data_IF_790812127817
#
_entry.id   IF_790812127817
#
_cell.length_a   1.000
_cell.length_b   1.000
_cell.length_c   1.000
_cell.angle_alpha   90.00
_cell.angle_beta   90.00
_cell.angle_gamma   90.00
#
_symmetry.space_group_name_H-M   'P 1'
#
loop_
_entity.id
_entity.type
_entity.pdbx_description
1 polymer ?
#
# COMPACT_ATOMS: atom_id res chain seq x y z
N UNK A 1 33.44 22.77 7.37
CA UNK A 1 32.30 23.05 8.24
C UNK A 1 32.72 22.03 9.23
N UNK A 2 33.06 23.04 10.54
CA UNK A 2 33.18 23.23 11.84
C UNK A 2 32.57 21.85 12.64
N UNK A 3 33.38 20.20 13.07
CA UNK A 3 32.67 19.66 13.60
C UNK A 3 32.84 20.52 15.37
N UNK A 4 31.99 20.24 15.70
CA UNK A 4 31.30 21.06 17.67
C UNK A 4 30.60 19.88 18.34
N UNK A 5 31.37 18.58 18.37
CA UNK A 5 30.56 17.72 19.16
C UNK A 5 31.05 18.73 20.61
N UNK A 6 29.87 19.06 21.01
CA UNK A 6 29.58 19.90 22.68
C UNK A 6 29.26 18.00 23.19
N UNK A 7 30.82 17.64 23.25
CA UNK A 7 30.41 16.66 24.64
C UNK A 7 29.79 17.87 26.04
N UNK A 8 28.57 18.12 26.81
CA UNK A 8 28.81 18.12 27.79
C UNK A 8 29.41 17.54 29.18
N UNK A 9 30.32 17.89 29.45
CA UNK A 9 31.09 17.25 30.42
C UNK A 9 30.04 17.99 31.99
N UNK A 10 29.85 17.19 32.14
CA UNK A 10 29.83 17.02 34.05
C UNK A 10 28.35 18.13 34.36
N UNK A 11 27.07 17.65 34.31
CA UNK A 11 26.27 18.42 35.33
C UNK A 11 25.39 17.49 36.45
N UNK A 12 26.58 16.50 36.39
CA UNK A 12 26.75 15.97 38.10
C UNK A 12 28.15 16.83 38.73
N UNK A 13 27.30 17.86 39.10
CA UNK A 13 28.12 19.10 40.50
C UNK A 13 26.81 18.69 41.51
N UNK A 14 27.56 18.03 42.26
CA UNK A 14 26.82 17.59 43.32
C UNK A 14 27.12 18.43 44.53
N UNK A 15 26.63 19.78 44.13
CA UNK A 15 25.79 21.02 44.66
C UNK A 15 24.07 21.37 45.01
N UNK A 16 23.59 20.13 44.73
CA UNK A 16 21.87 20.16 45.06
C UNK A 16 21.62 20.34 46.63
N UNK A 17 22.63 19.89 47.54
CA UNK A 17 21.89 20.02 48.80
C UNK A 17 22.34 21.74 49.11
N UNK A 18 21.40 22.61 49.35
CA UNK A 18 21.10 23.64 49.75
C UNK A 18 21.15 24.51 49.40
N UNK A 19 19.79 24.73 47.84
CA UNK A 19 19.36 25.73 47.09
C UNK A 19 18.07 25.65 47.26
N UNK A 20 17.62 24.55 48.00
CA UNK A 20 15.66 24.07 48.41
C UNK A 20 15.39 25.02 49.80
N UNK A 21 15.88 25.78 50.71
CA UNK A 21 15.41 25.71 51.54
C UNK A 21 14.92 27.35 51.30
N UNK A 22 14.88 28.42 50.93
CA UNK A 22 14.26 29.41 50.77
C UNK A 22 12.93 29.11 49.48
N UNK A 23 12.87 28.07 48.78
CA UNK A 23 11.93 28.20 48.17
C UNK A 23 10.06 27.86 48.44
N UNK A 24 9.48 28.76 48.29
CA UNK A 24 8.36 28.28 48.43
C UNK A 24 7.31 26.79 47.90
N UNK A 25 6.73 26.53 48.92
CA UNK A 25 6.16 24.67 48.39
C UNK A 25 5.45 25.18 46.92
N UNK A 26 5.04 25.91 46.10
CA UNK A 26 4.82 26.09 44.41
C UNK A 26 6.09 26.18 44.02
N UNK A 27 7.04 26.79 44.60
CA UNK A 27 7.86 26.90 43.92
C UNK A 27 9.22 25.62 43.27
N UNK A 28 9.11 25.00 45.01
CA UNK A 28 9.62 23.30 44.57
C UNK A 28 8.72 22.66 43.77
N UNK A 29 7.36 22.78 43.49
CA UNK A 29 6.96 22.17 42.83
C UNK A 29 7.04 22.29 41.31
N UNK A 30 6.87 23.50 40.62
CA UNK A 30 7.34 24.29 39.83
C UNK A 30 8.53 23.64 39.31
N UNK A 31 9.73 23.32 40.20
CA UNK A 31 11.47 23.04 39.88
C UNK A 31 11.05 21.87 39.47
N UNK A 32 9.57 20.94 40.08
CA UNK A 32 10.52 19.24 39.94
C UNK A 32 9.16 18.81 38.67
N UNK A 33 8.51 19.62 38.37
CA UNK A 33 7.69 19.66 36.83
C UNK A 33 8.74 19.68 36.04
N UNK A 34 9.33 21.10 35.95
CA UNK A 34 10.24 21.55 35.15
C UNK A 34 11.53 20.61 34.58
N UNK A 35 12.01 20.01 35.29
CA UNK A 35 13.41 18.83 35.83
C UNK A 35 12.51 17.79 34.85
N UNK A 36 11.25 16.93 35.52
CA UNK A 36 11.18 16.02 35.06
C UNK A 36 10.59 16.34 32.74
N UNK A 37 10.39 17.79 32.74
CA UNK A 37 10.51 17.79 31.22
C UNK A 37 11.15 17.86 30.56
N UNK A 38 12.23 18.47 31.60
CA UNK A 38 13.87 18.74 30.40
C UNK A 38 14.34 17.07 30.46
N UNK A 39 13.83 16.13 31.42
CA UNK A 39 14.47 14.97 30.99
C UNK A 39 13.64 14.16 30.40
N UNK A 40 12.85 14.56 30.25
CA UNK A 40 12.02 13.99 29.43
C UNK A 40 11.79 14.43 27.59
N UNK A 41 12.31 15.48 27.43
CA UNK A 41 12.91 16.37 26.27
C UNK A 41 14.57 15.77 25.64
N UNK A 42 15.32 15.63 26.76
CA UNK A 42 16.44 14.94 26.86
C UNK A 42 16.52 13.54 26.58
N UNK A 43 15.77 12.47 26.47
CA UNK A 43 14.51 10.98 25.98
C UNK A 43 14.58 11.29 24.84
N UNK A 44 13.68 11.99 24.59
CA UNK A 44 13.57 12.57 22.90
C UNK A 44 14.46 12.66 21.91
N UNK A 45 14.94 13.96 22.51
CA UNK A 45 16.66 13.54 21.49
C UNK A 45 17.30 12.83 21.13
N UNK A 46 17.76 11.93 22.81
CA UNK A 46 18.07 10.54 22.35
C UNK A 46 17.93 9.74 21.23
N UNK A 47 16.65 9.52 21.51
CA UNK A 47 16.15 8.63 20.89
C UNK A 47 15.76 9.20 19.05
N UNK A 48 15.30 10.22 18.80
CA UNK A 48 15.44 11.21 17.45
C UNK A 48 16.82 10.99 17.30
N UNK A 49 18.22 11.25 17.69
CA UNK A 49 19.70 10.82 17.61
C UNK A 49 19.79 9.37 16.79
N UNK A 50 19.48 8.66 17.93
CA UNK A 50 19.27 6.74 17.08
C UNK A 50 18.52 6.99 16.11
N UNK A 51 17.54 7.35 15.97
CA UNK A 51 16.27 7.24 14.50
C UNK A 51 17.55 7.62 13.72
N UNK A 52 17.83 8.93 13.62
CA UNK A 52 18.23 10.25 12.45
C UNK A 52 19.65 8.83 12.01
N UNK A 53 20.48 7.86 12.89
CA UNK A 53 21.20 7.07 12.02
C UNK A 53 20.82 5.82 12.36
N UNK A 54 19.88 5.42 12.20
CA UNK A 54 19.10 4.22 11.95
C UNK A 54 18.89 4.69 10.20
N UNK A 55 18.49 5.76 10.08
CA UNK A 55 17.78 5.93 8.90
C UNK A 55 19.36 6.53 7.98
N UNK A 56 20.19 7.26 8.27
CA UNK A 56 21.44 7.30 7.20
C UNK A 56 22.08 5.72 7.15
N UNK A 57 22.07 4.85 7.63
CA UNK A 57 22.69 3.20 8.16
C UNK A 57 21.70 2.68 6.91
N UNK A 58 20.39 3.13 6.47
CA UNK A 58 19.40 2.44 5.43
C UNK A 58 19.29 2.94 4.10
N UNK A 59 20.16 4.25 4.21
CA UNK A 59 20.15 5.07 3.36
C UNK A 59 21.86 4.80 2.26
N UNK A 60 22.62 4.59 3.32
CA UNK A 60 23.82 3.91 3.15
C UNK A 60 23.57 2.83 2.44
N UNK A 61 22.93 1.43 3.04
CA UNK A 61 22.85 0.40 2.00
C UNK A 61 22.05 0.32 1.04
N UNK A 62 20.59 1.60 0.60
CA UNK A 62 19.70 1.51 -0.28
C UNK A 62 21.30 1.91 -1.76
N UNK A 63 21.97 2.62 -1.23
CA UNK A 63 22.51 3.69 -1.98
C UNK A 63 23.51 2.53 -2.90
N UNK A 64 24.03 1.61 -1.81
CA UNK A 64 25.25 0.48 -2.31
C UNK A 64 24.27 -0.33 -3.43
N UNK A 65 23.32 -1.36 -2.72
CA UNK A 65 22.19 -2.10 -3.64
C UNK A 65 22.38 -1.29 -4.89
N UNK A 66 21.72 -0.20 -5.24
CA UNK A 66 21.65 0.57 -6.66
C UNK A 66 22.61 0.80 -7.67
N UNK A 67 24.26 0.66 -6.39
CA UNK A 67 25.57 1.01 -7.76
C UNK A 67 25.61 -0.81 -8.06
N UNK A 68 25.17 -1.39 -6.72
CA UNK A 68 25.82 -2.96 -7.73
C UNK A 68 24.59 -3.68 -8.55
N UNK A 69 23.28 -3.38 -8.20
CA UNK A 69 22.29 -3.33 -9.49
C UNK A 69 22.83 -2.71 -10.60
N UNK A 70 23.28 -1.42 -10.52
CA UNK A 70 24.10 -0.43 -11.71
C UNK A 70 24.80 -1.44 -12.53
N UNK A 71 25.66 -1.72 -11.56
CA UNK A 71 27.07 -2.56 -12.19
C UNK A 71 26.60 -3.87 -12.80
N UNK A 72 25.88 -4.54 -11.95
CA UNK A 72 24.75 -6.00 -12.47
C UNK A 72 24.64 -5.44 -14.02
N UNK A 73 23.44 -4.50 -14.24
CA UNK A 73 22.63 -4.14 -15.46
C UNK A 73 24.34 -3.82 -16.43
N UNK A 74 25.08 -3.15 -15.89
CA UNK A 74 26.27 -2.80 -17.01
C UNK A 74 26.73 -4.03 -17.62
N UNK A 75 26.97 -4.65 -16.54
CA UNK A 75 27.92 -6.20 -16.92
C UNK A 75 26.64 -6.74 -18.15
N UNK A 76 25.58 -7.25 -17.74
CA UNK A 76 24.66 -7.76 -18.45
C UNK A 76 24.41 -7.28 -19.59
N UNK A 77 23.91 -5.86 -19.88
CA UNK A 77 24.21 -4.89 -21.27
C UNK A 77 25.49 -5.38 -21.96
N UNK A 78 26.31 -5.55 -21.32
CA UNK A 78 27.80 -5.91 -22.15
C UNK A 78 27.92 -7.54 -22.95
N UNK A 79 26.90 -8.39 -22.10
CA UNK A 79 26.87 -9.85 -22.47
C UNK A 79 25.93 -9.42 -23.49
N UNK A 80 25.19 -8.64 -24.26
CA UNK A 80 23.78 -8.80 -25.24
C UNK A 80 23.08 -10.02 -25.03
N UNK A 81 22.63 -10.22 -23.87
CA UNK A 81 21.40 -11.52 -23.97
C UNK A 81 20.29 -10.49 -23.21
N UNK A 82 19.27 -10.81 -23.76
CA UNK A 82 18.03 -10.02 -23.80
C UNK A 82 17.55 -10.30 -22.09
N UNK A 83 17.99 -9.72 -21.11
CA UNK A 83 18.15 -9.91 -19.79
C UNK A 83 16.81 -9.02 -19.42
N UNK A 84 16.51 -8.41 -20.34
CA UNK A 84 15.77 -7.01 -20.21
C UNK A 84 14.18 -7.54 -20.60
N UNK A 85 13.88 -8.49 -21.41
CA UNK A 85 13.05 -8.92 -21.69
C UNK A 85 12.45 -10.44 -21.39
N UNK A 86 13.57 -11.00 -20.92
CA UNK A 86 13.67 -12.11 -20.26
C UNK A 86 12.72 -12.69 -19.38
N UNK A 87 11.62 -13.07 -20.01
CA UNK A 87 10.12 -13.61 -18.62
C UNK A 87 10.98 -13.70 -17.16
N UNK A 88 10.93 -13.43 -16.65
CA UNK A 88 11.27 -13.77 -15.12
C UNK A 88 10.50 -15.06 -14.84
N UNK A 89 10.94 -16.18 -14.80
CA UNK A 89 10.28 -17.48 -14.16
C UNK A 89 10.38 -17.25 -12.79
N UNK A 90 8.66 -16.92 -12.82
CA UNK A 90 8.46 -16.74 -11.28
C UNK A 90 8.47 -17.58 -10.37
N UNK A 91 9.37 -17.30 -9.54
CA UNK A 91 9.75 -18.32 -8.45
C UNK A 91 9.02 -18.33 -7.69
N UNK A 92 7.27 -19.31 -7.87
CA UNK A 92 6.25 -19.07 -7.03
C UNK A 92 6.75 -20.13 -5.69
N UNK A 93 6.29 -19.58 -4.93
CA UNK A 93 6.94 -20.42 -3.52
C UNK A 93 6.04 -22.03 -3.59
N UNK A 94 6.69 -23.05 -3.35
CA UNK A 94 5.93 -24.37 -3.60
C UNK A 94 3.86 -24.44 -3.45
N UNK A 95 3.94 -23.52 -1.98
CA UNK A 95 2.23 -23.52 -1.65
C UNK A 95 1.55 -22.54 -2.86
N UNK A 96 2.03 -21.74 -3.93
CA UNK A 96 1.47 -21.68 -5.23
C UNK A 96 1.00 -22.17 -6.29
N UNK A 97 2.12 -23.22 -6.56
CA UNK A 97 1.71 -24.43 -7.35
C UNK A 97 0.79 -25.49 -6.95
N UNK A 98 0.59 -25.49 -5.66
CA UNK A 98 -0.60 -26.41 -5.51
C UNK A 98 -2.12 -25.51 -5.77
N UNK A 99 -2.36 -24.67 -5.51
CA UNK A 99 -3.26 -23.59 -6.22
C UNK A 99 -3.56 -23.33 -7.55
N UNK A 100 -1.98 -23.62 -8.21
CA UNK A 100 -2.19 -23.35 -9.32
C UNK A 100 -2.71 -24.46 -10.42
N UNK A 101 -2.68 -25.86 -9.96
CA UNK A 101 -3.13 -27.26 -10.37
C UNK A 101 -4.44 -27.17 -9.73
N UNK A 102 -5.12 -26.86 -8.71
CA UNK A 102 -6.07 -26.71 -8.34
C UNK A 102 -6.78 -26.02 -8.99
N UNK A 103 -6.93 -24.81 -9.44
CA UNK A 103 -7.55 -23.77 -10.83
C UNK A 103 -7.54 -24.94 -12.24
N UNK A 104 -5.94 -25.58 -11.98
CA UNK A 104 -6.04 -26.31 -13.62
C UNK A 104 -6.78 -27.15 -13.28
N UNK A 105 -7.10 -28.09 -12.68
CA UNK A 105 -8.15 -29.05 -12.22
C UNK A 105 -9.76 -28.68 -13.04
N UNK A 106 -10.03 -28.05 -11.66
CA UNK A 106 -11.44 -27.30 -12.15
C UNK A 106 -11.45 -26.59 -13.84
N UNK A 107 -11.26 -26.18 -14.18
CA UNK A 107 -11.02 -25.95 -15.75
C UNK A 107 -11.10 -26.64 -16.37
N UNK A 108 -10.68 -27.87 -16.24
CA UNK A 108 -10.47 -29.32 -17.04
C UNK A 108 -11.86 -30.36 -17.00
N UNK A 109 -12.30 -29.92 -15.70
CA UNK A 109 -13.96 -30.69 -14.99
C UNK A 109 -14.67 -30.09 -16.09
N UNK A 110 -15.14 -28.39 -15.85
CA UNK A 110 -15.68 -28.21 -16.58
C UNK A 110 -15.82 -28.02 -18.04
N UNK A 111 -14.81 -28.47 -18.86
CA UNK A 111 -14.87 -29.32 -20.33
C UNK A 111 -14.90 -30.49 -20.99
N UNK A 112 -15.73 -31.43 -19.79
CA UNK A 112 -15.73 -32.71 -20.16
C UNK A 112 -17.53 -32.81 -20.24
N UNK A 113 -18.19 -31.91 -20.22
CA UNK A 113 -19.40 -32.33 -20.73
C UNK A 113 -20.18 -31.06 -21.54
N UNK A 114 -20.39 -31.61 -22.97
CA UNK A 114 -21.07 -30.48 -23.69
C UNK A 114 -20.88 -30.78 -25.67
N UNK A 115 -20.80 -32.32 -26.06
CA UNK A 115 -20.67 -32.74 -27.18
C UNK A 115 -21.49 -31.85 -27.92
N UNK A 116 -20.77 -31.02 -29.37
CA UNK A 116 -21.28 -30.73 -30.62
C UNK A 116 -20.86 -29.79 -31.65
N UNK A 117 -20.13 -30.17 -32.31
CA UNK A 117 -19.91 -30.44 -34.21
C UNK A 117 -19.87 -28.54 -34.35
N UNK A 118 -18.86 -28.53 -34.57
CA UNK A 118 -17.88 -28.18 -36.40
C UNK A 118 -17.19 -27.83 -36.19
N UNK A 119 -15.89 -27.73 -37.38
CA UNK A 119 -14.49 -27.81 -38.04
C UNK A 119 -14.76 -26.62 -38.62
N UNK A 120 -14.29 -25.62 -38.63
CA UNK A 120 -13.64 -24.79 -39.52
C UNK A 120 -12.66 -23.83 -39.36
N UNK A 121 -11.28 -23.89 -40.26
CA UNK A 121 -10.30 -23.02 -40.33
C UNK A 121 -10.71 -21.54 -40.17
N UNK A 122 -9.97 -20.32 -39.79
CA UNK A 122 -10.12 -19.36 -40.03
C UNK A 122 -8.73 -18.79 -39.38
N UNK A 123 -7.96 -17.84 -40.21
CA UNK A 123 -7.01 -16.73 -39.34
C UNK A 123 -6.56 -16.22 -38.61
N UNK A 124 -5.41 -16.20 -38.10
CA UNK A 124 -5.07 -15.08 -37.90
C UNK A 124 -5.61 -13.55 -37.88
N UNK A 125 -6.52 -12.64 -36.98
CA UNK A 125 -6.69 -11.14 -37.00
C UNK A 125 -6.86 -10.67 -35.73
N UNK A 126 -5.86 -9.94 -35.41
CA UNK A 126 -6.40 -9.07 -34.35
C UNK A 126 -7.80 -8.12 -33.99
N UNK A 127 -7.61 -8.72 -32.65
CA UNK A 127 -9.36 -8.32 -32.49
C UNK A 127 -8.97 -6.91 -31.45
N UNK A 128 -9.36 -5.88 -32.85
CA UNK A 128 -9.97 -4.70 -32.59
C UNK A 128 -11.55 -4.56 -31.70
N UNK A 129 -11.02 -3.95 -30.01
CA UNK A 129 -11.81 -3.65 -29.31
C UNK A 129 -13.22 -3.22 -30.16
N UNK A 130 -14.39 -3.75 -30.43
CA UNK A 130 -15.72 -3.08 -30.62
C UNK A 130 -15.96 -1.92 -29.53
N UNK A 131 -15.40 -0.65 -29.61
CA UNK A 131 -16.50 -0.26 -28.62
C UNK A 131 -18.13 0.03 -28.66
N UNK A 132 -18.83 -1.11 -28.00
CA UNK A 132 -19.80 -0.79 -27.99
C UNK A 132 -20.19 0.25 -27.55
N UNK A 133 -20.79 1.16 -28.47
CA UNK A 133 -21.82 2.35 -27.58
C UNK A 133 -22.54 2.23 -26.57
N UNK A 134 -21.81 3.07 -25.52
CA UNK A 134 -22.40 3.48 -24.04
C UNK A 134 -23.99 3.29 -24.28
N UNK A 135 -25.33 2.52 -24.76
CA UNK A 135 -26.14 3.23 -24.56
C UNK A 135 -26.77 4.05 -23.72
N UNK A 136 -26.93 5.05 -23.35
CA UNK A 136 -27.46 5.90 -22.99
C UNK A 136 -28.64 5.32 -22.02
N UNK A 137 -28.16 5.25 -20.62
CA UNK A 137 -29.16 4.49 -19.69
C UNK A 137 -30.20 5.02 -19.48
N UNK A 138 -31.38 5.07 -19.12
CA UNK A 138 -32.48 6.35 -18.65
C UNK A 138 -31.79 6.36 -17.22
N UNK A 139 -31.90 7.83 -17.05
CA UNK A 139 -31.81 8.68 -15.77
C UNK A 139 -32.23 8.61 -14.61
N UNK A 140 -33.66 7.89 -14.94
CA UNK A 140 -34.60 7.87 -14.00
C UNK A 140 -34.43 6.31 -13.37
N UNK A 141 -33.61 5.24 -13.64
CA UNK A 141 -33.22 4.07 -13.26
C UNK A 141 -32.61 4.04 -12.22
N UNK A 142 -32.38 3.79 -11.25
CA UNK A 142 -31.65 3.25 -10.59
C UNK A 142 -30.33 2.85 -10.71
N UNK A 143 -28.93 3.58 -10.01
CA UNK A 143 -27.86 3.30 -10.24
C UNK A 143 -27.07 1.76 -9.58
N UNK A 144 -26.23 0.94 -10.11
CA UNK A 144 -26.10 -0.35 -9.63
C UNK A 144 -24.79 0.23 -8.74
N UNK A 145 -24.77 -0.72 -7.76
CA UNK A 145 -23.92 -0.50 -6.20
C UNK A 145 -22.54 -1.28 -6.85
N UNK A 146 -21.57 0.08 -6.03
CA UNK A 146 -20.26 0.08 -6.41
C UNK A 146 -19.91 -1.35 -5.55
N UNK A 147 -18.93 -2.06 -6.46
CA UNK A 147 -18.42 -3.29 -5.45
C UNK A 147 -17.59 -3.51 -4.79
N UNK A 148 -17.55 -4.37 -4.03
CA UNK A 148 -16.98 -4.24 -2.23
C UNK A 148 -15.25 -3.99 -2.82
N UNK A 149 -14.51 -4.34 -3.81
CA UNK A 149 -13.13 -3.67 -4.40
C UNK A 149 -13.50 -2.81 -4.58
N UNK A 150 -14.69 -1.31 -5.79
CA UNK A 150 -14.81 -0.32 -5.89
C UNK A 150 -14.99 0.30 -4.60
N UNK A 151 -15.48 0.24 -3.97
CA UNK A 151 -16.17 0.45 -1.99
C UNK A 151 -14.35 0.77 -1.57
N UNK A 152 -13.59 -0.33 -1.24
CA UNK A 152 -12.44 -0.16 -1.01
C UNK A 152 -11.45 0.43 -1.84
N UNK A 153 -11.09 0.49 -2.88
CA UNK A 153 -10.70 1.80 -3.48
C UNK A 153 -11.49 3.06 -3.37
N UNK A 154 -12.60 3.21 -3.28
CA UNK A 154 -12.64 4.78 -2.98
C UNK A 154 -12.54 5.27 -1.53
N UNK A 155 -11.97 4.47 -0.60
CA UNK A 155 -12.38 5.05 0.82
C UNK A 155 -10.17 5.01 0.71
N UNK A 156 -9.43 4.10 0.07
CA UNK A 156 -7.48 4.14 -0.12
C UNK A 156 -7.57 4.88 -0.52
N UNK A 157 -8.07 5.66 -1.46
CA UNK A 157 -7.51 5.91 -2.75
C UNK A 157 -6.66 7.28 -2.24
N UNK A 158 -7.35 8.54 -1.29
CA UNK A 158 -6.93 9.51 -0.83
C UNK A 158 -6.01 9.14 0.30
N UNK A 159 -6.19 8.18 0.74
CA UNK A 159 -4.96 7.46 1.92
C UNK A 159 -3.38 7.09 1.70
N UNK A 160 -3.45 6.32 0.10
CA UNK A 160 -2.93 6.01 -1.10
C UNK A 160 -2.03 7.40 -1.52
N UNK A 161 -2.89 8.20 -1.68
CA UNK A 161 -2.56 9.27 -3.04
C UNK A 161 -1.23 10.49 -1.42
N UNK A 162 -2.14 10.14 -0.28
CA UNK A 162 -1.53 10.96 0.93
C UNK A 162 0.15 10.19 0.92
N UNK A 163 -0.15 8.98 0.97
CA UNK A 163 0.63 8.38 1.37
C UNK A 163 1.88 8.76 0.35
N UNK A 164 1.85 8.60 -0.67
CA UNK A 164 2.70 8.94 -2.72
C UNK A 164 2.93 10.19 -2.13
N UNK A 165 2.24 11.02 -1.96
CA UNK A 165 3.21 12.91 -1.89
C UNK A 165 3.83 12.68 -1.08
N UNK A 166 3.90 11.92 -0.20
CA UNK A 166 5.00 12.13 1.19
C UNK A 166 6.55 11.70 0.85
N UNK A 167 6.44 10.57 0.05
CA UNK A 167 7.33 9.93 -0.48
C UNK A 167 7.88 10.44 -2.22
N UNK A 168 6.98 11.15 -2.70
CA UNK A 168 7.01 11.74 -3.85
C UNK A 168 6.75 12.98 -4.28
N UNK A 169 7.66 14.05 -4.59
CA UNK A 169 7.51 15.13 -4.70
C UNK A 169 6.49 15.79 -6.16
N UNK A 170 6.56 14.37 -6.91
CA UNK A 170 5.53 14.55 -8.03
C UNK A 170 3.92 14.08 -7.70
N UNK A 171 3.14 14.21 -8.55
CA UNK A 171 2.14 13.84 -8.67
C UNK A 171 1.80 12.19 -8.79
N UNK A 172 1.20 11.17 -7.85
CA UNK A 172 1.25 9.86 -8.12
C UNK A 172 0.25 9.87 -9.58
N UNK A 173 1.12 9.02 -10.69
CA UNK A 173 0.23 8.66 -11.57
C UNK A 173 -1.25 7.68 -11.52
N UNK A 174 -1.94 8.27 -11.60
CA UNK A 174 -3.54 7.28 -11.69
C UNK A 174 -3.44 6.33 -11.66
N UNK A 175 -2.71 5.46 -12.47
CA UNK A 175 -2.72 4.15 -13.17
C UNK A 175 -1.79 2.99 -11.59
N UNK A 176 -0.36 4.06 -11.45
CA UNK A 176 0.12 3.48 -10.12
C UNK A 176 -0.72 2.89 -9.10
N UNK A 177 -1.47 4.12 -8.94
CA UNK A 177 -2.43 4.45 -7.52
C UNK A 177 -2.89 3.19 -7.47
N UNK A 178 -3.56 3.03 -9.10
CA UNK A 178 -4.85 1.59 -8.94
C UNK A 178 -3.82 0.33 -9.14
N UNK A 179 -3.10 0.72 -9.31
CA UNK A 179 -1.96 -0.84 -9.18
C UNK A 179 -1.64 -1.16 -7.95
N UNK A 180 -1.11 -0.02 -6.91
CA UNK A 180 -0.97 -0.27 -5.71
C UNK A 180 -2.33 -0.92 -4.31
N UNK A 181 -3.48 -0.02 -5.34
CA UNK A 181 -4.46 -0.47 -4.68
C UNK A 181 -4.82 -1.94 -4.95
N UNK A 182 -5.00 -2.65 -5.93
CA UNK A 182 -4.97 -3.82 -6.41
C UNK A 182 -4.36 -4.51 -5.55
N UNK A 183 -2.90 -4.21 -5.42
CA UNK A 183 -2.12 -4.97 -4.32
C UNK A 183 -2.56 -5.17 -3.01
N UNK A 184 -2.90 -4.22 -2.41
CA UNK A 184 -3.70 -3.87 -1.25
C UNK A 184 -4.34 -4.70 -1.22
N UNK A 185 -5.57 -4.97 -1.76
CA UNK A 185 -6.96 -5.35 -2.13
C UNK A 185 -6.36 -7.47 -1.74
N UNK A 186 -5.31 -7.85 -2.96
CA UNK A 186 -5.05 -8.65 -2.38
C UNK A 186 -4.36 -9.10 -1.47
N UNK A 187 -3.68 -8.31 -0.73
CA UNK A 187 -2.71 -8.81 0.60
C UNK A 187 -3.75 -8.42 1.62
N UNK A 188 -5.05 -7.92 2.22
CA UNK A 188 -5.96 -7.30 2.76
C UNK A 188 -6.36 -8.68 3.89
N UNK A 189 -6.22 -8.89 5.01
CA UNK A 189 -7.03 -10.07 5.77
C UNK A 189 -8.03 -10.32 5.13
N UNK A 190 -8.92 -11.62 5.39
CA UNK A 190 -10.22 -12.04 4.80
C UNK A 190 -11.03 -11.21 5.86
N UNK A 191 -10.90 -11.01 7.00
CA UNK A 191 -11.60 -10.20 7.95
C UNK A 191 -12.32 -9.29 7.50
N UNK A 192 -10.87 -8.04 6.79
CA UNK A 192 -11.42 -7.04 6.14
C UNK A 192 -12.05 -6.70 4.91
N UNK A 193 -11.82 -7.63 4.26
CA UNK A 193 -12.33 -7.86 3.20
C UNK A 193 -13.58 -8.30 3.09
N UNK A 194 -14.17 -9.04 4.34
CA UNK A 194 -15.51 -9.23 4.21
C UNK A 194 -16.70 -8.44 4.39
N UNK A 195 -15.75 -7.39 5.31
CA UNK A 195 -16.48 -6.11 5.63
C UNK A 195 -16.92 -5.24 4.43
N UNK A 196 -16.19 -5.24 3.29
CA UNK A 196 -16.42 -4.54 2.50
C UNK A 196 -17.61 -4.99 1.73
N UNK A 197 -17.77 -6.93 1.29
CA UNK A 197 -18.24 -7.90 0.60
C UNK A 197 -19.72 -8.01 1.45
N UNK A 198 -19.94 -7.95 2.65
CA UNK A 198 -21.31 -7.08 3.84
C UNK A 198 -21.89 -6.10 3.13
N UNK A 199 -20.68 -4.77 2.99
CA UNK A 199 -21.49 -3.40 3.10
C UNK A 199 -22.17 -3.66 1.28
N UNK A 200 -21.49 -4.21 0.20
CA UNK A 200 -21.89 -4.34 -0.97
C UNK A 200 -23.20 -5.17 -0.89
N UNK A 201 -22.89 -6.30 -0.34
CA UNK A 201 -24.32 -7.22 -0.29
C UNK A 201 -25.64 -6.32 -0.03
N UNK A 202 -25.42 -5.71 1.48
CA UNK A 202 -26.73 -4.49 1.97
C UNK A 202 -26.84 -3.29 0.82
N UNK A 203 -26.05 -3.10 0.35
CA UNK A 203 -26.18 -1.98 -1.24
C UNK A 203 -26.79 -2.45 -2.24
N UNK A 204 -26.69 -3.94 -3.01
CA UNK A 204 -27.18 -4.79 -3.53
C UNK A 204 -28.81 -4.96 -3.33
N UNK A 205 -28.94 -5.34 -2.21
CA UNK A 205 -30.34 -5.50 -1.08
C UNK A 205 -31.32 -4.51 -1.74
N UNK A 206 -30.69 -2.99 -1.43
CA UNK A 206 -31.12 -1.65 -1.55
C UNK A 206 -31.41 -1.60 -2.87
N UNK A 207 -30.60 -1.84 -3.77
CA UNK A 207 -30.68 -1.49 -5.09
C UNK A 207 -31.93 -2.44 -5.56
N UNK A 208 -31.82 -3.94 -5.60
CA UNK A 208 -33.04 -4.96 -6.08
C UNK A 208 -34.21 -4.42 -5.19
N UNK A 209 -34.30 -3.85 -4.10
CA UNK A 209 -35.79 -3.08 -4.02
C UNK A 209 -35.67 -1.86 -4.44
N UNK A 210 -35.25 -0.75 -4.97
CA UNK A 210 -35.16 0.02 -5.88
C UNK A 210 -35.89 0.11 -7.32
N UNK A 211 -35.09 -0.83 -7.72
CA UNK A 211 -35.46 -1.64 -9.03
C UNK A 211 -36.68 -2.22 -9.23
N UNK A 212 -36.80 -3.06 -8.11
CA UNK A 212 -38.05 -3.54 -8.05
C UNK A 212 -39.32 -2.64 -8.13
N UNK A 213 -39.52 -1.38 -7.23
CA UNK A 213 -40.35 -0.36 -7.50
C UNK A 213 -39.94 0.59 -8.30
N UNK A 214 -39.30 0.53 -8.94
CA UNK A 214 -39.00 0.81 -10.65
C UNK A 214 -39.72 0.29 -11.61
N UNK A 215 -39.41 -0.96 -11.48
CA UNK A 215 -40.11 -1.69 -12.77
C UNK A 215 -41.76 -1.68 -12.49
N UNK A 216 -41.73 -1.50 -11.09
CA UNK A 216 -43.82 -2.02 -10.74
C UNK A 216 -44.32 -0.50 -10.72
N UNK A 217 -43.62 0.48 -11.34
CA UNK A 217 -44.18 1.37 -11.64
C UNK A 217 -44.19 2.43 -13.28
N UNK A 218 -43.30 1.34 -13.96
CA UNK A 218 -43.75 1.64 -15.33
C UNK A 218 -44.73 0.59 -15.36
#
# INVERSE_FOLDING_TARGET
MVLRSSSNPNLSDDSHIDMDIDLTPEMRQYRKKYQLLLERCEIIQQDNERIVHRIQKIKKMTKHYKKDVKLLMRELDSHGDEWRTAEDEVDLKPDDLIIKREIKKEKNEKSTKGNGKNNAKKKAGTRKKIKTEKQDKDPNAPKRPPNAFFLFCQEQRPIAMQKLAVFSKNEPNKQELTRHLALLWRNLPPEEKQIYVERYEISKEKYDEKMSAYIKKE
#
